data_IF_937702257639
#
_entry.id   IF_937702257639
#
_cell.length_a   1.000
_cell.length_b   1.000
_cell.length_c   1.000
_cell.angle_alpha   90.00
_cell.angle_beta   90.00
_cell.angle_gamma   90.00
#
_symmetry.space_group_name_H-M   'P 1'
#
loop_
_entity.id
_entity.type
_entity.pdbx_description
1 polymer ?
#
# COMPACT_ATOMS: atom_id res chain seq x y z
N UNK A 1 -31.52 1.29 10.35
CA UNK A 1 -31.31 0.61 11.78
C UNK A 1 -29.97 -0.24 11.60
N UNK A 2 -29.01 0.43 11.61
CA UNK A 2 -28.21 -1.12 10.53
C UNK A 2 -27.97 -2.55 12.14
N UNK A 3 -28.18 -3.75 11.74
CA UNK A 3 -27.73 -4.59 12.70
C UNK A 3 -26.57 -4.49 12.81
N UNK A 4 -25.91 -4.99 14.67
CA UNK A 4 -24.79 -4.50 14.78
C UNK A 4 -24.50 -6.17 14.60
N UNK A 5 -23.49 -6.47 13.32
CA UNK A 5 -22.68 -7.70 13.59
C UNK A 5 -21.90 -7.83 14.15
N UNK A 6 -21.69 -9.01 14.28
CA UNK A 6 -20.42 -9.34 15.69
C UNK A 6 -19.04 -9.08 14.92
N UNK A 7 -18.47 -8.30 16.24
CA UNK A 7 -16.98 -7.68 15.95
C UNK A 7 -15.82 -8.62 16.05
N UNK A 8 -15.56 -9.02 15.01
CA UNK A 8 -14.11 -9.56 14.73
C UNK A 8 -13.11 -8.96 15.19
N UNK A 9 -12.49 -9.09 16.52
CA UNK A 9 -11.01 -8.40 17.25
C UNK A 9 -9.93 -8.07 15.66
N UNK A 10 -9.59 -7.27 16.00
CA UNK A 10 -8.16 -7.10 14.98
C UNK A 10 -7.28 -6.61 15.85
N UNK A 11 -5.95 -7.32 15.25
CA UNK A 11 -4.79 -6.89 15.55
C UNK A 11 -3.99 -6.13 14.77
N UNK A 12 -4.07 -4.83 15.42
CA UNK A 12 -3.62 -3.61 14.44
C UNK A 12 -1.93 -3.59 15.34
N UNK A 13 -0.84 -3.50 14.25
CA UNK A 13 0.48 -3.20 14.44
C UNK A 13 0.70 -1.84 13.91
N UNK A 14 1.42 -1.18 14.76
CA UNK A 14 2.15 0.05 13.88
C UNK A 14 3.64 -0.11 13.97
N UNK A 15 4.15 0.09 12.72
CA UNK A 15 5.57 -0.01 12.21
C UNK A 15 6.24 0.94 12.33
N UNK A 16 7.17 0.96 12.66
CA UNK A 16 8.15 2.62 12.71
C UNK A 16 8.63 3.17 11.19
N UNK A 17 8.42 3.68 10.71
CA UNK A 17 8.54 4.43 9.49
C UNK A 17 10.13 4.59 8.99
N UNK A 18 10.80 4.71 10.10
CA UNK A 18 12.51 4.94 9.58
C UNK A 18 13.16 3.49 9.15
N UNK A 19 13.89 4.30 7.33
CA UNK A 19 14.45 2.62 6.91
C UNK A 19 15.05 1.21 7.72
N UNK A 20 15.81 2.09 8.94
CA UNK A 20 16.55 1.12 9.42
C UNK A 20 15.49 -0.13 10.60
N UNK A 21 14.16 0.53 10.49
CA UNK A 21 13.27 -0.89 10.85
C UNK A 21 12.75 -1.73 10.14
N UNK A 22 12.86 -1.68 8.75
CA UNK A 22 12.57 -2.61 7.88
C UNK A 22 12.40 -3.99 8.66
N UNK A 23 13.66 -4.36 8.93
CA UNK A 23 13.76 -6.10 9.90
C UNK A 23 12.30 -6.07 10.48
N UNK A 24 12.15 -4.82 11.27
CA UNK A 24 10.40 -5.45 12.39
C UNK A 24 9.12 -5.47 11.71
N UNK A 25 8.80 -4.55 10.19
CA UNK A 25 8.25 -4.86 9.44
C UNK A 25 7.74 -6.81 9.10
N UNK A 26 9.40 -6.96 8.46
CA UNK A 26 9.67 -8.50 8.18
C UNK A 26 8.74 -9.70 8.98
N UNK A 27 9.20 -9.01 10.21
CA UNK A 27 8.66 -10.51 11.56
C UNK A 27 7.27 -10.61 11.32
N UNK A 28 6.73 -9.33 10.76
CA UNK A 28 4.72 -9.13 10.92
C UNK A 28 4.29 -9.77 9.75
N UNK A 29 4.73 -9.62 8.59
CA UNK A 29 4.52 -9.72 6.99
C UNK A 29 4.02 -11.43 7.18
N UNK A 30 4.81 -12.06 7.98
CA UNK A 30 4.04 -13.69 7.41
C UNK A 30 2.14 -14.11 8.10
N UNK A 31 2.20 -13.62 9.17
CA UNK A 31 1.14 -13.74 9.98
C UNK A 31 -0.04 -12.39 9.41
N UNK A 32 0.49 -11.36 8.79
CA UNK A 32 -0.44 -10.20 7.90
C UNK A 32 -1.89 -10.65 7.48
N UNK A 33 -2.89 -9.78 7.51
CA UNK A 33 -4.47 -10.28 6.46
C UNK A 33 -4.13 -9.57 5.82
N UNK A 34 -3.64 -7.79 6.01
CA UNK A 34 -3.71 -6.68 5.34
C UNK A 34 -2.37 -5.95 5.37
N UNK A 35 -2.16 -4.98 4.74
CA UNK A 35 -1.26 -4.37 5.10
C UNK A 35 -1.81 -2.68 4.44
N UNK A 36 -1.46 -1.73 5.33
CA UNK A 36 -2.19 0.17 5.49
C UNK A 36 -0.89 0.58 5.06
N UNK A 37 -0.49 0.80 3.93
CA UNK A 37 0.26 1.53 3.60
C UNK A 37 0.06 3.69 4.08
N UNK A 38 0.76 4.05 4.85
CA UNK A 38 0.42 5.61 4.86
C UNK A 38 0.79 6.37 3.93
N UNK A 39 0.56 7.24 3.30
CA UNK A 39 1.16 8.10 2.23
C UNK A 39 0.32 9.76 2.83
N UNK A 40 1.44 10.79 3.31
CA UNK A 40 1.14 12.18 2.96
C UNK A 40 0.61 12.43 2.06
N UNK A 41 -0.39 12.74 1.97
CA UNK A 41 -1.59 13.88 0.86
C UNK A 41 -0.34 15.20 0.67
N UNK A 42 -0.22 15.55 1.79
CA UNK A 42 0.08 16.88 1.77
C UNK A 42 1.55 17.59 1.15
N UNK A 43 1.47 18.05 0.26
CA UNK A 43 2.29 18.53 -0.65
C UNK A 43 3.36 19.78 -0.22
N UNK A 44 4.70 19.47 0.48
CA UNK A 44 5.27 20.45 1.70
C UNK A 44 5.50 22.09 0.99
N UNK A 45 5.12 22.29 -0.27
CA UNK A 45 4.82 23.61 -0.82
C UNK A 45 3.41 24.07 -1.56
N UNK A 46 2.42 23.46 -0.87
CA UNK A 46 1.02 23.83 -1.35
C UNK A 46 0.48 23.47 0.43
N UNK A 47 -0.42 24.27 0.41
CA UNK A 47 -2.12 24.26 1.49
C UNK A 47 -2.87 23.24 0.99
N UNK A 48 -2.83 22.50 -0.25
CA UNK A 48 -3.43 21.24 -0.58
C UNK A 48 -3.34 20.27 -0.57
N UNK A 49 -3.91 19.36 0.14
CA UNK A 49 -3.63 17.91 -0.50
C UNK A 49 -3.74 17.68 -2.00
N UNK A 50 -2.96 16.51 -2.28
CA UNK A 50 -3.49 15.70 -3.92
C UNK A 50 -4.27 14.85 -3.42
N UNK A 51 -5.67 14.84 -4.72
CA UNK A 51 -6.84 14.02 -4.71
C UNK A 51 -5.58 12.58 -4.49
N UNK A 52 -6.43 11.50 -4.33
CA UNK A 52 -5.80 10.19 -4.24
C UNK A 52 -5.21 9.66 -5.53
N UNK A 53 -6.35 9.97 -6.56
CA UNK A 53 -5.94 9.75 -7.40
C UNK A 53 -4.80 10.20 -8.21
N UNK A 54 -4.40 10.98 -7.81
CA UNK A 54 -3.05 11.96 -8.36
C UNK A 54 -1.62 10.90 -7.79
N UNK A 55 -2.33 11.03 -6.48
CA UNK A 55 -1.09 10.40 -5.63
C UNK A 55 -0.86 8.96 -6.03
N UNK A 56 -1.76 8.12 -7.03
CA UNK A 56 -1.91 6.66 -7.32
C UNK A 56 -1.08 6.86 -8.72
N UNK A 57 -2.00 7.24 -9.14
CA UNK A 57 -0.92 7.81 -10.81
C UNK A 57 0.77 8.04 -10.86
N UNK A 58 0.92 9.05 -10.04
CA UNK A 58 2.64 9.33 -9.27
C UNK A 58 3.18 8.34 -8.63
N UNK A 59 2.46 7.63 -7.99
CA UNK A 59 3.45 6.28 -7.22
C UNK A 59 3.48 4.62 -8.75
N UNK A 60 2.36 4.80 -8.83
CA UNK A 60 2.81 4.14 -10.27
C UNK A 60 3.50 4.40 -11.43
N UNK A 61 3.66 5.77 -11.61
CA UNK A 61 4.67 6.64 -12.60
C UNK A 61 6.22 6.17 -11.93
N UNK A 62 6.11 6.44 -10.93
CA UNK A 62 7.57 5.94 -10.08
C UNK A 62 7.92 4.33 -10.02
N UNK A 63 7.01 3.51 -9.38
CA UNK A 63 7.31 2.23 -9.86
C UNK A 63 7.62 1.57 -11.19
N UNK A 64 6.93 2.37 -11.95
CA UNK A 64 7.61 2.38 -13.78
C UNK A 64 8.81 2.10 -13.77
N UNK A 65 9.36 3.50 -13.34
CA UNK A 65 10.79 3.50 -13.70
C UNK A 65 11.89 2.86 -12.69
N UNK A 66 11.40 2.98 -11.71
CA UNK A 66 12.00 1.82 -10.81
C UNK A 66 12.30 0.58 -11.58
N UNK A 67 11.35 -0.38 -12.31
CA UNK A 67 11.11 -1.45 -12.92
C UNK A 67 12.20 -1.23 -13.80
N UNK A 68 11.99 -0.25 -14.34
CA UNK A 68 12.84 -0.09 -16.24
C UNK A 68 13.89 0.17 -15.45
N UNK A 69 14.39 0.40 -14.39
CA UNK A 69 15.83 0.71 -13.67
C UNK A 69 16.43 -0.53 -13.18
N UNK A 70 15.65 -1.43 -12.95
CA UNK A 70 16.54 -2.92 -12.53
C UNK A 70 16.46 -3.57 -13.53
N UNK A 71 15.35 -3.74 -14.63
CA UNK A 71 15.96 -4.96 -15.77
C UNK A 71 16.94 -4.32 -16.64
N UNK A 72 17.57 -2.90 -16.23
CA UNK A 72 18.90 -2.30 -17.40
C UNK A 72 19.96 -3.46 -16.43
N UNK A 73 19.98 -3.79 -15.00
CA UNK A 73 21.01 -4.30 -14.74
C UNK A 73 21.50 -5.98 -14.56
N UNK A 74 22.01 -6.30 -15.05
CA UNK A 74 22.60 -7.43 -15.73
C UNK A 74 21.62 -9.35 -15.27
N UNK A 75 21.63 -10.00 -16.23
CA UNK A 75 20.98 -10.92 -16.42
C UNK A 75 21.59 -12.41 -15.25
N UNK A 76 22.84 -12.16 -14.54
CA UNK A 76 23.42 -12.90 -13.46
C UNK A 76 22.61 -12.48 -11.92
N UNK A 77 21.85 -11.33 -11.82
CA UNK A 77 20.57 -11.75 -10.64
C UNK A 77 19.55 -12.18 -10.68
N UNK A 78 18.83 -12.26 -11.98
CA UNK A 78 17.46 -13.02 -12.44
C UNK A 78 16.90 -14.41 -11.63
N UNK A 79 17.82 -14.99 -11.02
CA UNK A 79 16.97 -16.25 -10.52
C UNK A 79 16.11 -15.80 -8.76
N UNK A 80 15.81 -14.88 -8.36
CA UNK A 80 15.16 -14.51 -7.47
C UNK A 80 14.49 -13.19 -7.81
N UNK A 81 14.38 -12.73 -8.77
CA UNK A 81 13.67 -11.45 -9.07
C UNK A 81 12.20 -11.09 -9.25
N UNK A 82 11.50 -11.17 -8.17
CA UNK A 82 10.07 -11.45 -8.56
C UNK A 82 9.74 -9.56 -9.38
N UNK A 83 9.50 -10.00 -10.72
CA UNK A 83 9.27 -8.66 -11.32
C UNK A 83 7.77 -8.01 -11.30
N UNK A 84 7.26 -7.05 -10.68
CA UNK A 84 6.43 -6.23 -10.43
C UNK A 84 5.56 -5.95 -11.78
N UNK A 85 4.28 -6.28 -11.92
CA UNK A 85 3.62 -6.18 -13.30
C UNK A 85 3.48 -6.75 -14.28
N UNK A 86 3.37 -6.68 -15.54
CA UNK A 86 2.98 -6.82 -16.81
C UNK A 86 4.38 -6.60 -17.63
N UNK A 87 4.96 -7.58 -18.16
CA UNK A 87 6.22 -7.55 -19.26
C UNK A 87 5.40 -6.40 -20.38
N UNK A 88 6.19 -5.26 -21.11
CA UNK A 88 6.15 -4.62 -22.63
C UNK A 88 4.41 -3.79 -21.90
N UNK A 89 3.91 -3.82 -20.99
CA UNK A 89 2.75 -2.83 -20.61
C UNK A 89 3.11 -2.10 -19.11
N UNK A 90 2.46 -0.60 -19.64
CA UNK A 90 2.99 0.82 -18.51
C UNK A 90 2.32 -0.34 -17.34
N UNK A 91 3.04 0.29 -15.83
CA UNK A 91 2.37 -0.43 -14.71
C UNK A 91 1.35 0.56 -14.30
N UNK A 92 0.34 -0.77 -13.59
CA UNK A 92 -0.41 -0.32 -12.97
C UNK A 92 -0.75 -1.16 -11.80
N UNK A 93 -1.07 -0.62 -10.51
CA UNK A 93 -1.71 -1.49 -9.21
C UNK A 93 -2.25 -3.00 -9.90
N UNK A 94 -3.14 -2.64 -10.38
CA UNK A 94 -4.14 -3.97 -11.15
C UNK A 94 -3.26 -5.33 -11.72
N UNK A 95 -2.18 -4.76 -11.97
CA UNK A 95 -0.86 -5.71 -12.36
C UNK A 95 -0.22 -6.06 -10.85
N UNK A 96 -0.98 -6.17 -9.90
CA UNK A 96 0.07 -6.79 -8.70
C UNK A 96 -0.81 -8.00 -8.06
N UNK A 97 0.08 -9.41 -7.47
CA UNK A 97 -0.81 -10.08 -7.43
C UNK A 97 -1.92 -9.60 -6.26
N UNK A 98 -1.51 -8.39 -5.13
CA UNK A 98 -2.14 -8.88 -4.50
C UNK A 98 -3.37 -7.55 -4.40
N UNK A 99 -4.25 -7.47 -4.30
CA UNK A 99 -5.59 -6.63 -4.51
C UNK A 99 -5.10 -4.92 -3.42
N UNK A 100 -4.75 -4.10 -4.46
CA UNK A 100 -4.29 -2.63 -4.11
C UNK A 100 -5.54 -1.64 -3.98
N UNK A 101 -5.83 -1.37 -3.08
CA UNK A 101 -6.96 0.03 -2.84
C UNK A 101 -6.56 1.08 -2.41
N UNK A 102 -6.76 2.27 -3.08
CA UNK A 102 -6.67 3.58 -2.54
C UNK A 102 -7.68 4.38 -2.08
N UNK A 103 -7.44 4.68 -0.39
CA UNK A 103 -8.97 5.46 -0.07
C UNK A 103 -8.24 6.89 0.76
N UNK A 104 -9.12 7.58 0.91
CA UNK A 104 -8.59 8.89 2.00
C UNK A 104 -8.66 8.37 3.37
N UNK A 105 -8.00 9.40 4.12
CA UNK A 105 -8.29 9.12 5.72
C UNK A 105 -7.59 10.75 6.57
N UNK A 106 -8.03 11.01 7.62
CA UNK A 106 -7.49 11.92 8.07
C UNK A 106 -7.39 11.48 9.01
N UNK A 107 -6.13 11.88 10.21
CA UNK A 107 -5.97 11.10 11.60
C UNK A 107 -6.81 12.54 12.55
N UNK A 108 -6.21 13.61 11.92
CA UNK A 108 -6.98 14.75 12.91
C UNK A 108 -8.59 14.93 12.82
N UNK A 109 -9.27 15.13 11.86
CA UNK A 109 -10.97 14.92 11.79
C UNK A 109 -11.31 13.84 11.98
N UNK A 110 -10.82 12.68 12.35
CA UNK A 110 -11.26 11.10 12.43
C UNK A 110 -11.85 10.67 11.40
N UNK A 111 -11.36 10.53 10.26
CA UNK A 111 -12.24 10.12 8.23
C UNK A 111 -11.48 9.09 8.42
N UNK A 112 -12.22 7.75 8.83
CA UNK A 112 -11.27 6.59 8.76
C UNK A 112 -12.41 5.37 8.32
N UNK A 113 -13.12 5.78 8.28
CA UNK A 113 -14.41 4.88 7.83
C UNK A 113 -13.78 3.85 6.45
N UNK A 114 -13.09 4.42 5.44
CA UNK A 114 -12.43 4.00 4.22
C UNK A 114 -11.46 2.52 4.81
N UNK A 115 -10.68 2.89 5.52
CA UNK A 115 -9.91 1.82 5.89
C UNK A 115 -10.02 1.08 6.88
N UNK A 116 -11.36 1.53 7.99
CA UNK A 116 -11.80 0.55 8.70
C UNK A 116 -12.60 -0.76 7.76
N UNK A 117 -13.42 -0.38 6.31
CA UNK A 117 -14.43 -1.14 6.11
C UNK A 117 -13.45 -1.65 4.99
N UNK A 118 -12.44 -1.54 4.34
CA UNK A 118 -11.39 -2.56 4.03
C UNK A 118 -10.57 -3.33 4.78
N UNK A 119 -9.85 -2.92 5.83
CA UNK A 119 -9.48 -4.04 7.04
C UNK A 119 -10.94 -5.10 7.50
N UNK A 120 -12.10 -4.51 7.67
CA UNK A 120 -13.25 -5.49 7.72
C UNK A 120 -13.63 -6.33 6.46
N UNK A 121 -13.37 -6.19 5.36
CA UNK A 121 -13.09 -7.18 3.92
C UNK A 121 -12.18 -8.28 4.01
N UNK A 122 -10.96 -7.72 4.65
CA UNK A 122 -10.28 -9.19 4.72
C UNK A 122 -10.09 -9.84 6.21
N UNK A 123 -10.87 -9.63 7.07
CA UNK A 123 -11.22 -10.01 8.76
C UNK A 123 -12.33 -11.03 8.00
N UNK A 124 -12.00 -12.56 7.93
CA UNK A 124 -12.92 -13.55 7.42
C UNK A 124 -13.11 -13.69 9.05
N UNK A 125 -14.61 -14.48 8.86
CA UNK A 125 -15.47 -14.71 10.60
C UNK A 125 -14.41 -15.82 10.88
#
# INVERSE_FOLDING_TARGET
>A
MRQKGKINPVHLVDVPGHSRLRPKLEEFLPQAAAIVFVVDALETDKLTAHTKEFIRKQMEKEIEKLRASRSAVSTAVIANDFSIGIEGEVFSFSHCYNKVTVAEASGLTGETVQIQDFIREYIKP
#
